data_IF_906410303129
#
_entry.id   IF_906410303129
#
_cell.length_a   1.000
_cell.length_b   1.000
_cell.length_c   1.000
_cell.angle_alpha   90.00
_cell.angle_beta   90.00
_cell.angle_gamma   90.00
#
_symmetry.space_group_name_H-M   'P 1'
#
loop_
_entity.id
_entity.type
_entity.pdbx_description
1 polymer ?
#
# COMPACT_ATOMS: atom_id res chain seq x y z
N UNK A 1 18.90 14.54 -9.57
CA UNK A 1 19.12 14.26 -8.46
C UNK A 1 20.49 13.31 -8.25
N UNK A 2 21.49 14.38 -7.52
CA UNK A 2 22.87 14.18 -7.11
C UNK A 2 22.50 12.56 -6.13
N UNK A 3 22.00 12.78 -4.80
CA UNK A 3 21.96 12.14 -4.06
C UNK A 3 21.19 10.83 -3.70
N UNK A 4 21.61 9.50 -3.49
CA UNK A 4 20.42 8.80 -3.91
C UNK A 4 19.79 8.44 -2.34
N UNK A 5 19.23 9.49 -1.04
CA UNK A 5 18.48 9.65 -0.65
C UNK A 5 17.22 10.70 -0.85
N UNK A 6 18.09 11.75 -1.65
CA UNK A 6 17.07 12.70 -2.68
C UNK A 6 16.32 11.81 -3.79
N UNK A 7 16.94 10.96 -4.30
CA UNK A 7 15.81 10.06 -5.57
C UNK A 7 15.11 9.11 -4.68
N UNK A 8 15.75 8.64 -3.67
CA UNK A 8 14.51 7.44 -2.84
C UNK A 8 13.22 8.83 -3.00
N UNK A 9 13.23 9.70 -1.71
CA UNK A 9 12.26 10.32 -2.17
C UNK A 9 10.97 10.88 -2.81
N UNK A 10 11.69 11.07 -3.99
CA UNK A 10 11.57 11.56 -5.22
C UNK A 10 10.37 9.64 -5.77
N UNK A 11 11.24 9.13 -6.02
CA UNK A 11 10.91 8.27 -6.79
C UNK A 11 9.61 7.32 -5.42
N UNK A 12 9.94 7.33 -4.51
CA UNK A 12 9.05 6.76 -3.71
C UNK A 12 7.71 7.46 -2.92
N UNK A 13 7.97 8.81 -3.28
CA UNK A 13 6.82 9.96 -3.64
C UNK A 13 5.51 9.68 -4.71
N UNK A 14 6.60 9.66 -5.86
CA UNK A 14 5.63 9.30 -7.49
C UNK A 14 5.04 8.08 -7.40
N UNK A 15 5.71 6.78 -6.57
CA UNK A 15 4.78 5.61 -6.84
C UNK A 15 3.78 5.01 -5.84
N UNK A 16 4.23 6.10 -4.69
CA UNK A 16 2.99 6.39 -3.76
C UNK A 16 1.82 7.03 -3.91
N UNK A 17 2.09 8.04 -4.67
CA UNK A 17 0.74 8.50 -5.21
C UNK A 17 0.02 7.87 -6.24
N UNK A 18 0.70 7.16 -7.19
CA UNK A 18 0.11 5.90 -8.19
C UNK A 18 -0.53 5.36 -7.33
N UNK A 19 -0.14 4.40 -5.89
CA UNK A 19 -0.83 3.73 -5.45
C UNK A 19 -2.20 4.10 -4.39
N UNK A 20 -1.98 5.43 -4.16
CA UNK A 20 -2.97 6.57 -3.54
C UNK A 20 -4.15 6.40 -4.27
N UNK A 21 -3.91 6.45 -5.92
CA UNK A 21 -5.11 6.62 -6.95
C UNK A 21 -5.07 5.37 -7.37
N UNK A 22 -4.35 4.26 -7.55
CA UNK A 22 -5.07 2.57 -7.84
C UNK A 22 -6.02 2.29 -6.33
N UNK A 23 -5.75 2.67 -5.20
CA UNK A 23 -6.85 2.28 -3.90
C UNK A 23 -7.48 3.52 -3.36
N UNK A 24 -8.09 4.13 -4.36
CA UNK A 24 -8.82 5.29 -4.17
C UNK A 24 -10.77 3.96 -4.09
N UNK A 25 -10.53 3.23 -5.18
CA UNK A 25 -11.55 2.30 -5.35
C UNK A 25 -12.07 1.51 -4.06
N UNK A 26 -10.94 1.33 -3.37
CA UNK A 26 -11.24 0.60 -1.94
C UNK A 26 -12.28 1.22 -0.61
N UNK A 27 -12.30 2.84 -1.14
CA UNK A 27 -13.01 3.63 -0.38
C UNK A 27 -12.77 3.95 1.12
N UNK A 28 -11.41 3.51 1.66
CA UNK A 28 -10.38 3.36 2.72
C UNK A 28 -11.14 4.28 3.70
N UNK A 29 -10.93 5.60 3.15
CA UNK A 29 -11.39 7.17 4.03
C UNK A 29 -12.77 7.68 4.12
N UNK A 30 -13.64 6.57 4.39
CA UNK A 30 -15.05 6.73 3.88
C UNK A 30 -15.98 8.29 5.08
N UNK A 31 -14.82 9.31 4.74
CA UNK A 31 -15.16 10.17 6.05
C UNK A 31 -16.82 10.63 5.91
N UNK A 32 -16.84 11.37 4.59
CA UNK A 32 -18.39 12.22 4.17
C UNK A 32 -19.15 10.51 4.26
N UNK A 33 -19.15 9.67 4.58
CA UNK A 33 -20.33 8.30 5.02
C UNK A 33 -20.25 7.46 6.23
N UNK A 34 -18.84 8.37 6.94
CA UNK A 34 -18.58 7.36 8.28
C UNK A 34 -19.97 8.42 8.99
N UNK A 35 -20.25 9.41 9.06
CA UNK A 35 -21.26 10.52 9.71
C UNK A 35 -22.01 11.08 9.01
N UNK A 36 -22.45 9.91 7.72
CA UNK A 36 -24.14 10.45 7.27
C UNK A 36 -25.05 9.44 7.89
N UNK A 37 -24.59 8.12 8.38
CA UNK A 37 -25.81 7.19 8.85
C UNK A 37 -25.83 6.92 10.15
N UNK A 38 -25.94 7.46 11.00
CA UNK A 38 -26.52 7.89 13.24
C UNK A 38 -26.81 6.67 13.13
N UNK A 39 -28.05 5.94 12.37
CA UNK A 39 -28.56 4.79 12.87
C UNK A 39 -28.24 3.40 13.29
N UNK A 40 -27.35 3.23 12.55
CA UNK A 40 -26.79 2.01 12.23
C UNK A 40 -25.37 1.30 13.17
N UNK A 41 -25.18 1.08 14.19
CA UNK A 41 -24.11 1.00 14.86
C UNK A 41 -23.10 -0.06 14.24
N UNK A 42 -23.53 -1.34 13.58
CA UNK A 42 -23.22 -2.26 13.19
C UNK A 42 -22.09 -1.19 11.46
N UNK A 43 -22.79 -0.85 10.50
CA UNK A 43 -22.51 -0.34 10.04
C UNK A 43 -20.71 0.51 10.11
N UNK A 44 -21.47 1.81 11.10
CA UNK A 44 -20.06 2.36 11.59
C UNK A 44 -19.19 2.22 11.84
N UNK A 45 -19.31 0.99 12.87
CA UNK A 45 -18.20 0.15 13.03
C UNK A 45 -16.90 -0.79 11.83
N UNK A 46 -17.96 -1.19 10.83
CA UNK A 46 -17.27 -1.37 9.63
C UNK A 46 -16.48 -0.38 9.05
N UNK A 47 -17.30 0.15 8.53
CA UNK A 47 -16.36 1.55 8.09
C UNK A 47 -14.96 2.19 9.33
N UNK A 48 -15.17 2.01 10.08
CA UNK A 48 -14.26 2.33 11.31
C UNK A 48 -13.45 1.62 11.18
N UNK A 49 -13.27 0.73 10.92
CA UNK A 49 -12.30 -0.46 10.95
C UNK A 49 -11.59 -0.35 9.47
N UNK A 50 -12.32 -0.24 8.77
CA UNK A 50 -11.60 0.10 7.23
C UNK A 50 -10.51 1.22 7.00
N UNK A 51 -11.59 2.47 7.84
CA UNK A 51 -10.18 3.59 7.81
C UNK A 51 -9.65 3.71 8.86
N UNK A 52 -9.64 2.77 10.13
CA UNK A 52 -8.10 2.34 10.59
C UNK A 52 -7.23 1.86 10.00
N UNK A 53 -7.50 0.50 9.23
CA UNK A 53 -6.36 -0.48 8.56
C UNK A 53 -5.71 1.13 7.47
N UNK A 54 -7.07 1.60 6.72
CA UNK A 54 -5.98 2.24 5.85
C UNK A 54 -5.52 3.25 6.30
N UNK A 55 -5.62 4.06 7.27
CA UNK A 55 -4.76 5.41 8.12
C UNK A 55 -3.58 4.20 8.04
N UNK A 56 -3.35 2.60 8.74
CA UNK A 56 -2.49 2.02 9.40
C UNK A 56 -1.59 1.68 7.92
N UNK A 57 -1.98 1.42 6.54
CA UNK A 57 -1.62 0.45 5.63
C UNK A 57 -1.34 1.54 4.98
N UNK A 58 -2.24 2.88 4.31
CA UNK A 58 -1.78 3.86 3.18
C UNK A 58 -1.02 5.30 4.37
N UNK A 59 -1.02 5.30 5.26
CA UNK A 59 -0.32 6.57 5.77
C UNK A 59 0.92 5.91 6.89
N UNK A 60 0.68 5.06 7.56
CA UNK A 60 2.11 4.95 9.05
C UNK A 60 2.77 4.21 8.38
N UNK A 61 2.59 3.06 7.84
CA UNK A 61 3.36 1.93 7.20
C UNK A 61 4.09 2.69 5.93
N UNK A 62 3.53 3.16 5.10
CA UNK A 62 4.87 3.89 3.99
C UNK A 62 6.07 4.61 4.49
N UNK A 63 5.43 5.66 5.46
CA UNK A 63 6.36 6.39 5.97
C UNK A 63 7.07 5.62 6.93
N UNK A 64 6.74 5.11 7.28
CA UNK A 64 7.96 4.05 8.50
C UNK A 64 9.12 3.20 7.51
N UNK A 65 8.30 2.58 6.78
CA UNK A 65 9.13 1.73 5.51
C UNK A 65 9.93 2.54 4.67
N UNK A 66 9.56 4.18 4.52
CA UNK A 66 10.33 5.11 3.86
C UNK A 66 11.77 5.40 4.61
N UNK A 67 11.44 5.32 5.85
CA UNK A 67 12.31 5.32 7.12
C UNK A 67 13.73 4.18 7.22
N UNK A 68 13.35 3.05 7.13
CA UNK A 68 13.84 2.06 6.70
C UNK A 68 14.82 1.70 5.34
N UNK A 69 14.18 1.96 4.69
CA UNK A 69 14.92 2.33 3.21
C UNK A 69 16.03 3.24 2.97
N UNK A 70 15.41 4.44 3.49
CA UNK A 70 16.54 5.93 3.91
C UNK A 70 17.77 5.55 5.07
N UNK A 71 17.11 5.08 5.80
CA UNK A 71 18.47 4.83 6.91
C UNK A 71 19.53 3.26 6.93
N UNK A 72 18.78 2.06 6.06
CA UNK A 72 19.31 0.92 5.64
C UNK A 72 19.53 0.70 4.52
N UNK A 73 19.20 1.04 3.76
CA UNK A 73 19.40 0.37 2.34
C UNK A 73 19.66 1.27 1.11
N UNK A 74 19.40 2.64 1.40
CA UNK A 74 20.18 4.15 0.21
C UNK A 74 21.31 4.60 0.65
N UNK A 75 22.29 4.49 0.26
CA UNK A 75 23.65 5.47 1.26
C UNK A 75 23.35 6.83 0.66
N UNK A 76 23.38 7.47 1.89
CA UNK A 76 23.58 9.10 1.61
C UNK A 76 24.87 9.68 1.00
N UNK A 77 25.04 9.35 0.06
CA UNK A 77 26.26 9.41 -1.33
C UNK A 77 25.45 9.89 -2.75
N UNK A 78 26.33 10.63 -3.15
CA UNK A 78 25.97 10.97 -4.68
C UNK A 78 26.30 10.02 -5.45
N UNK A 79 26.20 9.74 -6.61
CA UNK A 79 26.52 8.99 -7.94
C UNK A 79 25.15 8.11 -8.16
N UNK A 80 25.78 7.86 -9.34
CA UNK A 80 24.75 6.74 -10.35
C UNK A 80 24.53 5.93 -9.56
N UNK A 81 25.27 4.63 -8.99
CA UNK A 81 24.42 3.87 -7.95
C UNK A 81 23.91 4.21 -7.06
N UNK A 82 24.18 5.03 -6.25
CA UNK A 82 23.29 5.49 -4.98
C UNK A 82 21.58 5.88 -5.20
N UNK A 83 21.76 6.64 -6.59
CA UNK A 83 19.96 6.74 -7.13
C UNK A 83 19.47 5.72 -7.70
N UNK A 84 20.34 4.70 -8.61
CA UNK A 84 19.51 3.61 -8.85
C UNK A 84 19.42 2.58 -8.10
N UNK A 85 19.66 2.29 -7.03
CA UNK A 85 19.72 1.62 -5.85
C UNK A 85 18.28 2.12 -5.00
N UNK A 86 18.35 3.53 -4.74
CA UNK A 86 17.20 4.26 -4.25
C UNK A 86 15.62 4.23 -5.11
N UNK A 87 15.97 3.91 -6.97
CA UNK A 87 14.95 3.35 -7.72
C UNK A 87 14.25 2.35 -7.60
N UNK A 88 15.53 1.67 -7.49
CA UNK A 88 14.80 -0.02 -7.02
C UNK A 88 14.11 -0.46 -5.91
N UNK A 89 15.04 0.07 -4.46
CA UNK A 89 14.25 -0.06 -3.39
C UNK A 89 12.92 0.99 -3.59
N UNK A 90 12.66 1.97 -4.06
CA UNK A 90 11.28 2.10 -3.75
C UNK A 90 10.66 1.50 -4.84
N UNK A 91 10.73 0.37 -5.22
CA UNK A 91 9.42 0.09 -5.93
C UNK A 91 8.41 -1.16 -5.12
N UNK A 92 9.58 -1.25 -3.65
CA UNK A 92 8.96 -2.00 -2.69
C UNK A 92 7.56 -1.79 -2.25
N UNK A 93 7.13 -0.26 -2.01
CA UNK A 93 5.90 0.14 -2.09
C UNK A 93 5.00 -0.45 -2.97
N UNK A 94 5.46 -0.80 -3.82
CA UNK A 94 3.85 -1.55 -4.42
C UNK A 94 3.33 -2.43 -3.92
N UNK A 95 4.19 -3.20 -2.53
CA UNK A 95 4.21 -4.46 -1.60
C UNK A 95 2.86 -4.42 -0.95
N UNK A 96 3.29 -2.46 -0.53
CA UNK A 96 2.18 -1.73 0.40
C UNK A 96 0.58 -1.94 0.03
N UNK A 97 0.08 -2.38 -1.18
CA UNK A 97 -0.86 -2.02 -1.86
C UNK A 97 -1.70 -3.57 -2.14
N UNK A 98 -0.88 -4.67 -2.15
CA UNK A 98 -1.10 -5.80 -2.39
C UNK A 98 -1.37 -6.33 -1.01
N UNK A 99 -1.02 -6.06 -0.04
CA UNK A 99 -0.78 -6.31 1.72
C UNK A 99 -2.51 -5.59 1.92
N UNK A 100 -2.68 -3.96 1.14
CA UNK A 100 -4.03 -3.51 1.53
C UNK A 100 -4.88 -4.17 1.22
N UNK A 101 -5.27 -4.70 -0.56
CA UNK A 101 -5.92 -4.85 -1.14
C UNK A 101 -6.27 -6.48 -0.23
N UNK A 102 -5.06 -7.06 0.13
CA UNK A 102 -5.87 -8.57 0.98
C UNK A 102 -6.42 -8.76 2.16
N UNK A 103 -5.92 -7.38 2.88
CA UNK A 103 -6.57 -7.42 4.50
C UNK A 103 -7.74 -6.64 4.13
N UNK A 104 -8.56 -5.84 3.04
CA UNK A 104 -9.30 -5.14 2.81
C UNK A 104 -10.68 -5.58 1.88
N UNK A 105 -10.18 -6.51 1.15
CA UNK A 105 -10.61 -6.89 -0.05
C UNK A 105 -10.49 -8.05 -0.89
N UNK A 106 -10.33 -8.97 0.35
CA UNK A 106 -10.21 -10.72 0.19
C UNK A 106 -11.88 -11.00 0.56
N UNK A 107 -11.67 -12.09 -0.04
CA UNK A 107 -12.81 -13.14 0.33
C UNK A 107 -13.18 -13.23 1.87
N UNK A 108 -11.89 -12.99 2.63
CA UNK A 108 -12.56 -13.50 3.82
C UNK A 108 -12.72 -12.27 4.32
N UNK A 109 -12.37 -11.23 4.39
CA UNK A 109 -12.35 -9.61 4.96
C UNK A 109 -13.29 -9.09 4.77
N UNK A 110 -13.57 -8.96 3.48
CA UNK A 110 -14.52 -7.85 2.09
C UNK A 110 -16.26 -7.74 3.27
N UNK A 111 -16.68 -8.64 3.46
CA UNK A 111 -17.43 -8.33 4.79
C UNK A 111 -17.50 -8.26 5.87
N UNK A 112 -16.14 -8.11 6.68
CA UNK A 112 -16.04 -7.80 7.87
C UNK A 112 -15.52 -5.72 7.70
N UNK A 113 -15.37 -5.59 6.62
CA UNK A 113 -15.29 -4.02 6.00
C UNK A 113 -15.73 -3.57 5.48
N UNK A 114 -17.08 -4.41 4.79
CA UNK A 114 -17.75 -3.53 3.57
C UNK A 114 -19.25 -3.84 4.10
N UNK A 115 -20.18 -3.01 3.89
CA UNK A 115 -22.08 -3.11 3.89
C UNK A 115 -22.16 -4.32 2.48
N UNK A 116 -23.26 -5.20 2.72
CA UNK A 116 -24.07 -5.89 1.58
C UNK A 116 -24.62 -4.71 1.13
N UNK A 117 -24.78 -3.71 0.61
CA UNK A 117 -24.88 -2.33 -0.23
C UNK A 117 -23.55 -1.92 -0.82
N UNK A 118 -22.33 -1.71 0.19
CA UNK A 118 -21.31 -1.68 -0.63
C UNK A 118 -20.62 -2.87 -1.61
N UNK A 119 -20.87 -4.09 -1.10
CA UNK A 119 -20.33 -5.32 -2.08
C UNK A 119 -21.29 -5.64 -3.32
N UNK A 120 -22.99 -5.13 -3.14
CA UNK A 120 -23.43 -5.59 -3.87
C UNK A 120 -23.35 -4.29 -5.13
N UNK A 121 -22.84 -3.00 -4.76
CA UNK A 121 -22.14 -2.05 -6.08
C UNK A 121 -20.71 -2.26 -6.27
N UNK A 122 -20.03 -3.03 -5.79
CA UNK A 122 -18.68 -3.91 -5.86
C UNK A 122 -18.73 -4.64 -7.11
N UNK A 123 -19.82 -5.90 -7.11
CA UNK A 123 -19.79 -6.71 -7.77
C UNK A 123 -20.36 -6.38 -9.41
N UNK A 124 -21.38 -4.85 -9.26
CA UNK A 124 -21.74 -4.90 -10.22
C UNK A 124 -20.90 -3.66 -11.32
N UNK A 125 -19.45 -3.04 -10.36
CA UNK A 125 -18.58 -2.12 -11.07
C UNK A 125 -17.59 -3.05 -11.29
N UNK A 126 -17.05 -3.76 -10.96
CA UNK A 126 -15.87 -4.65 -10.83
C UNK A 126 -15.97 -6.43 -11.88
N UNK A 127 -17.31 -6.54 -12.29
CA UNK A 127 -17.68 -7.83 -13.34
C UNK A 127 -16.98 -8.94 -12.65
N UNK A 128 -17.87 -9.81 -11.46
CA UNK A 128 -18.01 -10.67 -11.41
C UNK A 128 -16.49 -12.03 -11.26
N UNK A 129 -15.49 -10.95 -10.84
CA UNK A 129 -14.11 -11.19 -10.55
C UNK A 129 -14.58 -11.51 -9.57
N UNK A 130 -14.40 -13.08 -8.85
CA UNK A 130 -14.22 -13.44 -7.63
C UNK A 130 -13.04 -13.18 -6.48
N UNK A 131 -13.44 -12.43 -5.56
CA UNK A 131 -12.46 -11.94 -4.42
C UNK A 131 -11.15 -13.15 -4.35
N UNK A 132 -10.37 -12.81 -4.24
CA UNK A 132 -9.17 -13.82 -4.24
C UNK A 132 -8.79 -13.91 -2.80
N UNK A 133 -8.12 -15.24 -2.27
CA UNK A 133 -8.15 -15.29 -1.29
C UNK A 133 -7.03 -14.40 -0.55
N UNK A 134 -7.00 -14.47 0.57
CA UNK A 134 -5.68 -13.41 1.29
C UNK A 134 -4.54 -13.70 0.78
N UNK A 135 -4.05 -14.71 0.79
CA UNK A 135 -2.44 -15.10 0.57
C UNK A 135 -2.01 -14.90 -0.57
N UNK A 136 -3.28 -14.94 -1.85
CA UNK A 136 -2.85 -14.37 -3.14
C UNK A 136 -2.67 -13.05 -3.30
N UNK A 137 -2.65 -11.88 -2.42
CA UNK A 137 -2.35 -10.69 -2.07
C UNK A 137 -0.86 -10.57 -1.14
N UNK A 138 -1.16 -10.89 0.22
CA UNK A 138 -0.17 -11.04 1.21
C UNK A 138 1.15 -11.37 0.61
N UNK A 139 1.27 -12.49 0.23
CA UNK A 139 2.48 -13.65 -0.49
C UNK A 139 3.37 -12.49 -1.33
N UNK A 140 2.51 -12.17 -2.39
CA UNK A 140 3.31 -11.08 -3.42
C UNK A 140 3.59 -9.67 -3.04
N UNK A 141 3.09 -9.30 -2.10
CA UNK A 141 2.88 -7.76 -1.38
C UNK A 141 4.06 -8.16 -0.01
N UNK A 142 4.52 -9.08 0.32
CA UNK A 142 5.75 -9.11 1.25
C UNK A 142 7.12 -9.17 0.07
N UNK A 143 6.85 -10.03 -0.45
CA UNK A 143 8.04 -10.69 -1.35
C UNK A 143 8.45 -9.26 -2.27
N UNK A 144 7.48 -7.93 -2.57
CA UNK A 144 7.91 -6.96 -3.23
C UNK A 144 8.63 -6.15 -1.78
N UNK A 145 8.18 -6.08 -0.74
CA UNK A 145 8.84 -5.36 0.30
C UNK A 145 9.87 -6.46 0.44
N UNK A 146 10.34 -7.11 0.34
CA UNK A 146 11.63 -7.69 0.79
C UNK A 146 12.63 -7.95 -0.17
N UNK A 147 12.23 -8.58 -1.59
CA UNK A 147 13.15 -8.11 -3.09
C UNK A 147 13.59 -7.17 -3.20
N UNK A 148 13.21 -5.95 -3.57
CA UNK A 148 13.56 -4.69 -3.52
C UNK A 148 14.92 -4.17 -3.00
N UNK A 149 14.18 -3.92 -1.89
CA UNK A 149 15.75 -3.61 -1.05
C UNK A 149 17.09 -4.76 -1.16
N UNK A 150 16.19 -6.14 -1.38
CA UNK A 150 17.76 -6.72 -0.98
C UNK A 150 18.64 -6.80 -2.42
N UNK A 151 17.59 -6.48 -3.20
CA UNK A 151 18.34 -6.01 -4.73
C UNK A 151 19.24 -4.75 -5.21
N UNK A 152 18.32 -3.88 -4.08
CA UNK A 152 19.33 -2.54 -4.00
C UNK A 152 20.63 -2.59 -3.24
N UNK A 153 20.41 -3.57 -2.37
CA UNK A 153 22.04 -4.14 -1.85
C UNK A 153 22.31 -4.77 -2.08
N UNK A 154 22.57 -5.59 -3.08
CA UNK A 154 22.94 -6.22 -3.90
C UNK A 154 23.62 -5.39 -4.50
N UNK A 155 23.00 -4.79 -5.64
CA UNK A 155 23.87 -3.89 -6.50
C UNK A 155 24.67 -2.94 -5.75
N UNK A 156 24.33 -2.23 -4.81
CA UNK A 156 25.07 -1.10 -4.03
C UNK A 156 26.48 -2.29 -3.68
N UNK A 157 26.69 -3.82 -3.54
CA UNK A 157 27.93 -4.45 -3.38
C UNK A 157 29.14 -5.02 -4.22
N UNK A 158 28.05 -4.73 -5.76
CA UNK A 158 28.78 -4.98 -6.86
C UNK A 158 29.65 -4.01 -7.49
N UNK A 159 29.05 -2.84 -7.38
CA UNK A 159 29.38 -1.34 -7.78
C UNK A 159 30.20 -0.19 -7.14
#
# INVERSE_FOLDING_TARGET
MEYGTSALLFFYGLFWAEILATSARYKGFPTVTLWAHWGCRDERTRRLKRMVVSVILLNIFPIVWLGVLYTWVVPKKSGVVPVSMAALASLSIFGITRLYHGVIASRETMNRFYTDEELGKWGRIHGGDEPHRIWAHLGPGLLYLACYPMAAIALGCLL
#
